data_IF_896804972997
#
_entry.id   IF_896804972997
#
_cell.length_a   1.000
_cell.length_b   1.000
_cell.length_c   1.000
_cell.angle_alpha   90.00
_cell.angle_beta   90.00
_cell.angle_gamma   90.00
#
_symmetry.space_group_name_H-M   'P 1'
#
loop_
_entity.id
_entity.type
_entity.pdbx_description
1 polymer ?
#
# COMPACT_ATOMS: atom_id res chain seq x y z
N UNK A 1 -2.14 -14.63 -8.86
CA UNK A 1 -0.93 -13.73 -9.08
C UNK A 1 0.48 -15.12 -9.35
N UNK A 2 1.29 -14.65 -10.34
CA UNK A 2 2.41 -15.72 -10.22
C UNK A 2 3.86 -15.38 -9.74
N UNK A 3 4.30 -15.95 -8.74
CA UNK A 3 5.68 -15.81 -8.42
C UNK A 3 6.57 -15.15 -8.89
N UNK A 4 7.05 -15.35 -10.43
CA UNK A 4 7.40 -14.51 -11.21
C UNK A 4 7.22 -13.03 -11.30
N UNK A 5 6.18 -12.98 -11.83
CA UNK A 5 5.63 -11.46 -11.36
C UNK A 5 5.69 -10.58 -10.04
N UNK A 6 5.71 -11.40 -9.07
CA UNK A 6 6.25 -10.61 -7.72
C UNK A 6 7.82 -10.90 -7.86
N UNK A 7 8.88 -11.54 -8.04
CA UNK A 7 9.68 -11.58 -7.60
C UNK A 7 10.47 -10.35 -9.25
N UNK A 8 9.80 -9.82 -10.38
CA UNK A 8 10.58 -8.88 -10.91
C UNK A 8 9.58 -7.69 -10.64
N UNK A 9 8.06 -7.43 -10.03
CA UNK A 9 8.14 -6.44 -9.40
C UNK A 9 8.82 -5.78 -8.19
N UNK A 10 9.08 -6.45 -7.77
CA UNK A 10 10.31 -6.37 -5.84
C UNK A 10 11.26 -5.50 -7.01
N UNK A 11 12.04 -6.32 -8.58
CA UNK A 11 13.38 -6.25 -8.48
C UNK A 11 13.18 -4.91 -9.24
N UNK A 12 12.05 -4.48 -9.80
CA UNK A 12 11.58 -3.05 -10.65
C UNK A 12 11.46 -2.06 -9.50
N UNK A 13 11.07 -2.38 -8.59
CA UNK A 13 10.73 -1.62 -7.49
C UNK A 13 12.05 -0.63 -6.72
N UNK A 14 13.15 -1.66 -6.59
CA UNK A 14 14.03 -1.54 -5.98
C UNK A 14 14.67 -0.30 -6.98
N UNK A 15 14.79 -0.90 -8.47
CA UNK A 15 15.03 0.23 -9.80
C UNK A 15 14.81 1.91 -9.70
N UNK A 16 13.39 1.65 -9.30
CA UNK A 16 12.40 2.78 -9.03
C UNK A 16 12.73 3.92 -8.09
N UNK A 17 13.12 2.89 -7.07
CA UNK A 17 13.79 3.35 -5.55
C UNK A 17 14.82 4.23 -5.79
N UNK A 18 15.75 3.56 -6.08
CA UNK A 18 16.93 4.43 -6.85
C UNK A 18 17.32 5.05 -7.95
N UNK A 19 16.22 5.24 -8.93
CA UNK A 19 16.28 6.22 -10.03
C UNK A 19 15.39 7.73 -9.16
N UNK A 20 14.83 7.65 -7.73
CA UNK A 20 14.10 8.31 -7.34
C UNK A 20 14.86 9.26 -5.85
N UNK A 21 16.14 8.37 -5.78
CA UNK A 21 17.29 8.53 -4.76
C UNK A 21 16.66 8.05 -3.63
N UNK A 22 15.83 7.87 -3.38
CA UNK A 22 15.39 6.90 -2.00
C UNK A 22 16.57 5.55 -1.56
N UNK A 23 16.76 5.99 -0.26
CA UNK A 23 17.43 4.94 0.64
C UNK A 23 16.47 4.11 1.51
N UNK A 24 16.29 3.04 0.84
CA UNK A 24 15.85 1.77 1.35
C UNK A 24 16.50 0.92 2.50
N UNK A 25 15.52 0.58 3.82
CA UNK A 25 16.32 -0.07 4.73
C UNK A 25 16.60 -1.28 4.33
N UNK A 26 17.45 -2.06 5.00
CA UNK A 26 18.24 -3.13 4.51
C UNK A 26 17.50 -4.76 4.45
N UNK A 27 16.50 -4.44 5.43
CA UNK A 27 15.54 -5.63 5.03
C UNK A 27 14.87 -5.89 3.95
N UNK A 28 14.32 -4.61 2.97
CA UNK A 28 14.15 -4.16 1.93
C UNK A 28 14.71 -5.07 1.07
N UNK A 29 16.28 -5.63 0.79
CA UNK A 29 17.10 -6.04 0.01
C UNK A 29 17.25 -6.94 0.26
N UNK A 30 16.86 -7.99 1.36
CA UNK A 30 17.08 -9.26 1.82
C UNK A 30 16.07 -10.27 0.94
N UNK A 31 16.40 -11.14 0.14
CA UNK A 31 15.98 -12.39 -0.68
C UNK A 31 15.70 -13.43 0.63
N UNK A 32 14.88 -14.12 0.17
CA UNK A 32 14.52 -15.47 0.93
C UNK A 32 16.07 -16.39 1.24
N UNK A 33 16.80 -15.98 1.03
CA UNK A 33 17.97 -16.65 1.44
C UNK A 33 18.45 -16.37 1.53
N UNK A 34 18.83 -14.63 2.50
CA UNK A 34 19.37 -13.82 2.85
C UNK A 34 18.61 -13.49 4.09
N UNK A 35 17.17 -13.70 3.93
CA UNK A 35 16.71 -13.73 5.44
C UNK A 35 16.67 -15.21 5.92
N UNK A 36 16.91 -15.90 5.52
CA UNK A 36 17.22 -17.47 6.58
C UNK A 36 18.71 -17.32 6.82
N UNK A 37 19.49 -16.52 6.40
CA UNK A 37 20.94 -16.20 7.17
C UNK A 37 20.84 -15.13 8.23
N UNK A 38 19.80 -14.72 8.39
CA UNK A 38 19.77 -13.19 9.64
C UNK A 38 19.46 -14.10 10.79
N UNK A 39 20.07 -13.98 12.42
CA UNK A 39 19.46 -13.70 13.64
C UNK A 39 17.99 -13.44 13.70
N UNK A 40 17.41 -13.76 12.82
CA UNK A 40 15.87 -13.80 13.11
C UNK A 40 14.99 -12.92 14.58
N UNK A 41 15.68 -12.84 15.70
CA UNK A 41 15.58 -13.07 17.09
C UNK A 41 15.78 -11.02 16.97
N UNK A 42 16.92 -10.48 15.82
CA UNK A 42 17.32 -9.29 16.35
C UNK A 42 15.87 -8.28 15.07
N UNK A 43 15.08 -9.15 14.23
CA UNK A 43 14.11 -9.16 13.28
C UNK A 43 12.70 -8.32 13.93
N UNK A 44 12.58 -9.15 15.15
CA UNK A 44 11.40 -9.07 15.86
C UNK A 44 10.22 -8.03 15.42
N UNK A 45 10.85 -7.00 15.29
CA UNK A 45 9.51 -5.65 14.63
C UNK A 45 9.46 -6.01 13.51
N UNK A 46 10.16 -6.32 12.47
CA UNK A 46 9.95 -6.88 11.09
C UNK A 46 8.80 -7.43 10.88
N UNK A 47 9.56 -9.05 11.65
CA UNK A 47 8.62 -9.90 11.36
C UNK A 47 6.95 -10.08 11.88
N UNK A 48 7.37 -9.60 13.30
CA UNK A 48 5.89 -9.52 14.38
C UNK A 48 4.96 -8.17 13.31
N UNK A 49 5.23 -7.38 13.07
CA UNK A 49 4.69 -5.80 12.18
C UNK A 49 4.65 -6.31 10.57
N UNK A 50 5.03 -7.31 10.39
CA UNK A 50 4.93 -7.32 9.32
C UNK A 50 5.38 -6.33 8.04
N UNK A 51 6.56 -5.80 8.57
CA UNK A 51 7.37 -4.63 7.41
C UNK A 51 7.75 -5.52 6.77
N UNK A 52 8.00 -4.80 5.13
CA UNK A 52 8.57 -5.23 4.28
C UNK A 52 7.55 -5.08 2.76
N UNK A 53 8.23 -6.03 1.49
CA UNK A 53 7.33 -5.32 0.58
C UNK A 53 6.23 -6.51 0.61
N UNK A 54 5.14 -5.81 -0.30
CA UNK A 54 3.70 -6.24 -0.18
C UNK A 54 3.38 -6.16 -1.83
N UNK A 55 2.91 -7.15 -2.56
CA UNK A 55 2.88 -6.70 -4.18
C UNK A 55 1.39 -7.43 -4.23
N UNK A 56 -0.07 -6.78 -4.61
CA UNK A 56 -1.00 -7.15 -4.62
C UNK A 56 -1.97 -6.41 -6.16
N UNK A 57 -2.53 -7.96 -6.32
CA UNK A 57 -3.58 -7.44 -7.27
C UNK A 57 -5.18 -7.59 -6.97
N UNK A 58 -5.21 -7.29 -5.40
CA UNK A 58 -6.35 -7.57 -4.54
C UNK A 58 -7.22 -8.53 -5.20
N UNK A 59 -7.13 -10.14 -5.88
CA UNK A 59 -7.37 -11.16 -6.00
C UNK A 59 -8.42 -10.95 -7.44
N UNK A 60 -7.77 -10.37 -8.17
CA UNK A 60 -8.47 -9.50 -9.36
C UNK A 60 -7.38 -10.63 -10.45
N UNK A 61 -6.47 -10.99 -10.29
CA UNK A 61 -5.92 -11.90 -11.25
C UNK A 61 -5.25 -11.14 -12.66
N UNK A 62 -5.26 -9.32 -12.55
CA UNK A 62 -4.40 -8.52 -13.43
C UNK A 62 -4.16 -7.59 -12.82
N UNK A 63 -3.05 -7.86 -12.34
CA UNK A 63 -1.63 -6.68 -11.97
C UNK A 63 -1.22 -6.01 -12.44
N UNK A 64 -1.40 -5.64 -13.61
CA UNK A 64 -1.12 -4.92 -14.44
C UNK A 64 -1.87 -3.64 -14.75
N UNK A 65 -3.67 -4.23 -14.03
CA UNK A 65 -4.48 -2.92 -14.36
C UNK A 65 -4.84 -2.53 -13.17
N UNK A 66 -5.36 -3.27 -12.39
CA UNK A 66 -5.89 -3.51 -10.76
C UNK A 66 -4.78 -3.97 -10.02
N UNK A 67 -3.81 -3.37 -9.39
CA UNK A 67 -2.76 -3.83 -8.26
C UNK A 67 -2.20 -2.69 -7.78
N UNK A 68 -1.04 -3.00 -6.75
CA UNK A 68 -0.45 -2.00 -6.23
C UNK A 68 1.22 -2.77 -5.47
N UNK A 69 2.43 -2.34 -5.78
CA UNK A 69 3.81 -2.53 -5.16
C UNK A 69 3.90 -1.69 -4.13
N UNK A 70 3.79 -2.10 -2.86
CA UNK A 70 4.33 -1.41 -1.60
C UNK A 70 5.17 -2.00 -0.89
N UNK A 71 5.66 -0.83 0.19
CA UNK A 71 6.84 -1.42 1.01
C UNK A 71 6.33 -0.96 2.54
N UNK A 72 6.54 -1.72 3.53
CA UNK A 72 5.81 -0.67 4.72
C UNK A 72 7.10 -0.93 5.54
N UNK A 73 7.59 0.69 5.65
CA UNK A 73 8.81 0.57 5.80
C UNK A 73 8.81 0.81 7.55
N UNK A 74 7.59 1.35 8.11
CA UNK A 74 7.44 1.30 9.49
C UNK A 74 6.12 0.79 9.85
N UNK A 75 5.99 0.23 10.94
CA UNK A 75 4.19 -0.01 11.76
C UNK A 75 4.35 -0.06 13.33
N UNK A 76 3.15 0.55 13.69
CA UNK A 76 3.14 0.04 15.24
C UNK A 76 2.03 -1.03 15.11
N UNK A 77 1.44 -1.31 16.65
CA UNK A 77 0.83 -2.51 17.20
C UNK A 77 -0.30 -1.36 18.00
N UNK A 78 -1.78 -1.23 17.56
CA UNK A 78 -2.30 -1.36 18.77
C UNK A 78 -2.53 -1.39 20.01
N UNK A 79 -2.51 -0.65 21.26
CA UNK A 79 -2.36 -1.13 22.73
C UNK A 79 -0.94 -2.08 23.41
N UNK A 80 -0.25 -1.92 21.89
CA UNK A 80 0.99 -3.15 22.48
C UNK A 80 2.33 -2.00 23.02
N UNK A 81 3.18 -2.75 24.22
CA UNK A 81 3.82 -2.29 24.90
C UNK A 81 5.07 -2.25 23.70
N UNK A 82 5.53 -3.86 23.19
CA UNK A 82 6.39 -3.98 22.65
C UNK A 82 6.34 -3.27 21.32
N UNK A 83 5.44 -2.43 20.86
CA UNK A 83 5.62 -1.94 19.61
C UNK A 83 4.43 -1.19 19.46
N UNK A 84 4.83 0.40 20.50
CA UNK A 84 3.71 1.10 20.80
C UNK A 84 3.82 2.67 19.75
N UNK A 85 4.47 2.57 18.46
CA UNK A 85 4.43 3.45 17.56
C UNK A 85 2.84 3.51 16.71
N UNK A 86 2.23 4.76 17.05
CA UNK A 86 0.74 5.10 16.88
C UNK A 86 0.76 5.65 14.91
N UNK A 87 1.83 4.95 14.55
CA UNK A 87 1.61 5.25 12.71
C UNK A 87 2.14 4.58 12.43
N UNK A 88 1.59 4.43 11.18
CA UNK A 88 2.96 3.42 9.82
C UNK A 88 3.02 4.18 8.80
N UNK A 89 4.21 3.81 8.06
CA UNK A 89 4.98 4.36 7.22
C UNK A 89 5.08 3.72 5.93
N UNK A 90 4.17 4.07 4.56
CA UNK A 90 4.71 2.86 3.24
C UNK A 90 4.96 3.84 1.97
N UNK A 91 6.21 3.07 1.41
CA UNK A 91 6.47 3.77 -0.14
C UNK A 91 5.46 3.00 -0.94
N UNK A 92 4.40 3.61 -1.91
CA UNK A 92 3.79 3.06 -2.98
C UNK A 92 4.30 3.11 -4.06
N UNK A 93 4.58 2.28 -5.28
CA UNK A 93 4.31 2.11 -6.08
C UNK A 93 3.52 1.76 -7.16
N UNK A 94 2.80 2.62 -7.84
CA UNK A 94 2.01 2.88 -8.85
C UNK A 94 2.61 3.22 -10.42
N UNK A 95 1.95 1.70 -10.77
CA UNK A 95 2.34 2.15 -12.04
C UNK A 95 1.63 2.84 -13.54
N UNK A 96 1.90 3.49 -14.27
CA UNK A 96 1.32 4.09 -15.19
C UNK A 96 -0.03 3.78 -15.46
N UNK A 97 -1.26 3.99 -15.38
CA UNK A 97 -3.06 3.08 -15.78
C UNK A 97 -3.00 1.96 -14.55
N UNK A 98 -2.19 1.78 -13.61
CA UNK A 98 -2.47 0.65 -12.71
C UNK A 98 -3.15 1.17 -11.70
N UNK A 99 -4.59 1.08 -11.40
CA UNK A 99 -4.93 1.22 -10.49
C UNK A 99 -5.71 0.43 -9.16
N UNK A 100 -5.93 1.13 -7.53
CA UNK A 100 -6.09 0.41 -6.83
C UNK A 100 -7.84 0.25 -6.70
N UNK A 101 -8.39 -0.92 -6.49
CA UNK A 101 -10.05 -1.10 -6.43
C UNK A 101 -10.43 -0.11 -5.37
N UNK A 102 -11.78 0.40 -5.59
CA UNK A 102 -12.63 1.28 -4.66
C UNK A 102 -12.35 0.85 -2.75
N UNK A 103 -12.03 1.15 -2.43
CA UNK A 103 -11.70 0.56 -0.50
C UNK A 103 -12.06 1.77 0.23
N UNK A 104 -11.86 1.85 1.58
CA UNK A 104 -11.85 2.20 2.74
C UNK A 104 -11.03 1.38 4.20
N UNK A 105 -10.88 2.54 4.98
CA UNK A 105 -10.91 2.31 6.13
C UNK A 105 -11.28 2.10 6.87
N UNK A 106 -11.71 1.16 7.85
CA UNK A 106 -12.61 1.43 9.21
C UNK A 106 -12.40 2.18 9.98
N UNK A 107 -11.05 2.58 10.41
CA UNK A 107 -10.50 3.17 11.45
C UNK A 107 -8.88 3.74 11.41
N UNK A 108 -8.43 3.33 10.43
CA UNK A 108 -7.75 4.08 10.00
C UNK A 108 -7.68 5.55 8.95
N UNK A 109 -6.74 6.91 9.90
CA UNK A 109 -6.54 8.17 8.77
C UNK A 109 -5.62 7.95 8.04
N UNK A 110 -5.14 8.40 7.16
CA UNK A 110 -3.73 8.29 6.33
C UNK A 110 -3.78 9.86 5.35
N UNK A 111 -2.38 10.05 5.09
CA UNK A 111 -2.17 10.77 4.54
C UNK A 111 -1.37 10.30 3.09
N UNK A 112 -2.05 10.49 1.57
CA UNK A 112 -1.11 9.94 1.00
C UNK A 112 -0.56 11.03 -0.17
N UNK A 113 0.70 10.87 -0.61
CA UNK A 113 1.69 11.65 -0.82
C UNK A 113 1.97 11.43 -2.01
N UNK A 114 1.85 12.53 -3.16
CA UNK A 114 2.47 11.99 -4.29
C UNK A 114 4.40 12.46 -4.51
N UNK A 115 4.89 11.89 -4.39
CA UNK A 115 6.65 11.88 -4.50
C UNK A 115 7.19 12.29 -5.65
N UNK A 116 6.45 12.01 -6.71
CA UNK A 116 7.26 12.08 -8.21
C UNK A 116 7.03 11.27 -9.21
N UNK A 117 7.10 12.17 -10.44
CA UNK A 117 7.01 12.07 -11.82
C UNK A 117 5.49 12.07 -12.68
N UNK A 118 4.59 11.19 -12.31
CA UNK A 118 3.05 11.09 -12.86
C UNK A 118 2.33 11.92 -12.06
N UNK A 119 1.32 11.93 -12.39
CA UNK A 119 -0.22 12.68 -11.89
C UNK A 119 -1.01 11.44 -11.06
N UNK A 120 -0.68 11.42 -9.37
CA UNK A 120 -1.51 10.71 -8.82
C UNK A 120 -3.39 11.02 -8.82
N UNK A 121 -3.70 10.57 -9.79
CA UNK A 121 -5.18 10.99 -9.57
C UNK A 121 -6.14 9.85 -9.08
N UNK A 122 -7.09 10.52 -8.08
CA UNK A 122 -8.01 9.86 -7.22
C UNK A 122 -9.43 10.25 -6.92
N UNK A 123 -10.35 9.20 -6.87
CA UNK A 123 -11.37 9.29 -6.44
C UNK A 123 -12.04 9.11 -5.23
N UNK A 124 -13.09 9.77 -4.96
CA UNK A 124 -13.26 10.13 -3.33
C UNK A 124 -14.81 9.81 -3.82
N UNK A 125 -15.48 9.00 -2.00
CA UNK A 125 -16.77 8.75 -2.00
C UNK A 125 -16.96 8.68 -0.28
N UNK A 126 -18.18 8.78 0.44
CA UNK A 126 -18.64 8.53 1.74
C UNK A 126 -19.23 7.08 1.63
N UNK A 127 -18.49 6.35 2.53
CA UNK A 127 -19.60 4.90 2.84
C UNK A 127 -20.48 5.34 3.65
N UNK A 128 -22.14 4.76 3.22
CA UNK A 128 -22.72 4.76 4.49
C UNK A 128 -22.88 4.21 5.10
N UNK A 129 -23.42 4.00 6.18
CA UNK A 129 -23.85 3.24 7.92
C UNK A 129 -23.16 1.48 6.90
N UNK A 130 -23.97 1.27 5.94
CA UNK A 130 -24.27 -0.21 5.79
C UNK A 130 -23.16 -0.38 4.47
N UNK A 131 -22.03 0.76 4.63
CA UNK A 131 -20.99 0.91 4.05
C UNK A 131 -20.97 0.28 2.01
N UNK A 132 -22.02 1.11 1.52
CA UNK A 132 -22.54 1.37 0.67
C UNK A 132 -21.47 2.62 -0.40
N UNK A 133 -21.36 2.70 -1.51
CA UNK A 133 -21.12 4.09 -1.94
C UNK A 133 -22.10 5.24 -1.66
N UNK A 134 -21.72 6.56 -0.97
CA UNK A 134 -22.67 7.37 -0.69
C UNK A 134 -22.84 8.41 -2.24
N UNK A 135 -23.39 8.27 -3.00
CA UNK A 135 -23.64 9.07 -4.87
C UNK A 135 -24.34 10.44 -4.53
N UNK A 136 -24.11 11.06 -3.00
CA UNK A 136 -25.21 12.48 -2.71
C UNK A 136 -24.33 13.57 -2.33
N UNK A 137 -23.31 12.71 -0.74
CA UNK A 137 -23.07 13.60 0.31
C UNK A 137 -21.95 13.84 -0.21
N UNK A 138 -20.92 15.54 -0.33
CA UNK A 138 -20.18 16.13 -0.80
C UNK A 138 -18.99 15.07 0.15
N UNK A 139 -17.91 15.19 -0.88
CA UNK A 139 -16.73 14.87 0.06
C UNK A 139 -15.85 16.37 0.23
N UNK A 140 -15.30 16.53 1.58
CA UNK A 140 -14.92 17.75 2.16
C UNK A 140 -13.52 16.62 2.75
N UNK A 141 -12.37 17.42 2.02
CA UNK A 141 -10.58 17.11 2.76
C UNK A 141 -9.52 17.73 2.28
N UNK A 142 -8.63 17.84 3.34
CA UNK A 142 -7.06 18.09 2.98
C UNK A 142 -6.53 18.04 2.03
N UNK A 143 -6.22 19.19 1.06
CA UNK A 143 -4.87 18.72 0.46
C UNK A 143 -4.23 20.07 0.82
N UNK A 144 -2.80 19.40 1.22
CA UNK A 144 -2.06 20.48 1.39
C UNK A 144 -2.44 21.53 2.42
N UNK A 145 -3.09 20.98 3.61
CA UNK A 145 -3.23 21.83 4.76
C UNK A 145 -4.93 22.63 3.82
N UNK A 146 -5.05 22.82 2.73
CA UNK A 146 -5.92 23.74 2.40
C UNK A 146 -7.44 22.54 1.80
N UNK A 147 -8.64 23.11 2.85
CA UNK A 147 -10.28 22.49 2.36
C UNK A 147 -10.66 22.30 1.03
N UNK A 148 -10.85 21.56 0.37
CA UNK A 148 -11.22 20.78 -1.31
C UNK A 148 -12.28 20.23 -0.70
N UNK A 149 -13.40 20.31 -1.74
CA UNK A 149 -14.85 20.11 -1.75
C UNK A 149 -14.53 19.76 -3.42
N UNK A 150 -15.38 18.17 -3.36
CA UNK A 150 -15.59 17.19 -4.70
C UNK A 150 -16.98 16.63 -4.49
N UNK A 151 -17.67 16.70 -5.49
CA UNK A 151 -18.82 15.68 -5.66
C UNK A 151 -17.59 14.15 -5.73
N UNK A 152 -18.99 13.18 -5.11
CA UNK A 152 -18.68 11.90 -4.78
C UNK A 152 -18.29 11.38 -6.14
N UNK A 153 -17.35 10.74 -6.62
CA UNK A 153 -16.66 9.82 -7.93
C UNK A 153 -15.72 11.23 -8.77
N UNK A 154 -15.90 12.05 -8.09
CA UNK A 154 -15.09 13.26 -8.88
C UNK A 154 -13.29 12.83 -8.57
N UNK A 155 -12.51 13.61 -10.11
CA UNK A 155 -10.67 12.83 -9.75
C UNK A 155 -10.53 14.20 -9.34
N UNK A 156 -9.63 14.20 -8.18
CA UNK A 156 -9.03 14.44 -7.64
C UNK A 156 -7.33 14.49 -8.85
N UNK A 157 -6.54 15.36 -8.77
CA UNK A 157 -5.24 15.20 -9.18
C UNK A 157 -4.63 15.52 -8.14
N UNK A 158 -3.60 15.13 -8.01
CA UNK A 158 -2.17 15.51 -6.99
C UNK A 158 -0.72 15.37 -7.70
N UNK A 159 -0.26 16.84 -7.99
CA UNK A 159 0.77 16.78 -8.44
C UNK A 159 1.85 16.11 -7.70
N UNK A 160 3.21 15.99 -8.19
CA UNK A 160 4.23 15.92 -7.52
C UNK A 160 4.30 16.91 -6.42
N UNK A 161 4.49 16.42 -5.36
CA UNK A 161 4.87 17.23 -4.07
C UNK A 161 3.40 17.45 -3.31
N UNK A 162 2.58 17.02 -3.58
CA UNK A 162 0.94 16.94 -3.16
C UNK A 162 0.69 15.89 -2.51
N UNK A 163 -0.49 16.20 -1.34
CA UNK A 163 -0.82 15.29 -0.57
C UNK A 163 -2.11 15.49 -0.61
N UNK A 164 -2.93 14.37 0.23
CA UNK A 164 -4.41 14.60 0.67
C UNK A 164 -4.59 13.53 2.30
N UNK A 165 -5.46 14.26 2.75
CA UNK A 165 -5.70 13.68 4.25
C UNK A 165 -7.12 13.14 3.65
N UNK A 166 -7.17 11.57 4.15
CA UNK A 166 -7.96 10.79 4.10
C UNK A 166 -8.68 9.98 5.16
N UNK A 167 -9.91 10.27 5.82
CA UNK A 167 -10.52 10.38 7.05
C UNK A 167 -11.04 8.95 6.88
N UNK A 168 -11.01 7.85 8.05
CA UNK A 168 -12.14 6.70 8.47
C UNK A 168 -12.99 6.82 7.09
N UNK A 169 -13.33 5.51 6.61
CA UNK A 169 -14.48 5.28 6.41
C UNK A 169 -15.28 6.57 4.81
N UNK A 170 -13.92 6.73 4.38
CA UNK A 170 -13.98 7.56 2.98
C UNK A 170 -13.40 6.60 2.09
N UNK A 171 -14.30 5.85 1.28
CA UNK A 171 -14.05 5.45 -0.15
C UNK A 171 -13.00 6.22 -0.93
N UNK A 172 -12.05 5.63 -1.54
CA UNK A 172 -10.77 5.99 -2.30
C UNK A 172 -10.32 4.72 -3.42
N UNK A 173 -10.33 5.23 -4.73
CA UNK A 173 -9.50 4.73 -5.58
C UNK A 173 -8.68 5.53 -5.84
N UNK A 174 -7.41 5.11 -6.59
CA UNK A 174 -6.11 6.22 -7.08
C UNK A 174 -5.53 5.18 -8.08
N UNK A 175 -4.77 6.06 -9.07
CA UNK A 175 -3.94 5.33 -10.45
C UNK A 175 -2.66 6.13 -10.64
N UNK A 176 -2.11 6.23 -11.54
CA UNK A 176 -1.16 6.92 -11.92
C UNK A 176 -1.66 7.42 -13.79
N UNK A 177 -1.38 8.74 -13.73
CA UNK A 177 -1.45 9.44 -15.27
C UNK A 177 -0.56 9.87 -15.78
N UNK A 178 0.22 10.17 -16.91
CA UNK A 178 1.37 10.33 -17.95
C UNK A 178 2.75 9.57 -17.85
N UNK A 179 2.84 8.86 -16.36
CA UNK A 179 3.77 7.94 -15.90
C UNK A 179 3.89 7.44 -14.64
N UNK A 180 4.68 6.41 -13.89
CA UNK A 180 5.04 5.89 -12.86
C UNK A 180 4.50 6.95 -11.93
N UNK A 181 3.83 7.12 -10.90
CA UNK A 181 3.77 7.65 -9.58
C UNK A 181 4.62 6.85 -8.39
N UNK A 182 5.46 7.67 -7.56
CA UNK A 182 6.23 7.56 -6.69
C UNK A 182 5.24 7.97 -5.26
N UNK A 183 4.25 7.24 -4.55
CA UNK A 183 3.49 7.55 -3.75
C UNK A 183 4.42 7.41 -2.19
N UNK A 184 3.44 7.91 -1.24
CA UNK A 184 3.93 7.66 0.07
C UNK A 184 2.83 8.04 0.91
N UNK A 185 2.75 7.18 2.11
CA UNK A 185 1.92 6.49 2.77
C UNK A 185 2.41 6.85 4.53
N UNK A 186 1.25 7.95 4.99
CA UNK A 186 1.40 7.95 6.46
C UNK A 186 0.35 8.03 6.92
N UNK A 187 0.31 7.44 7.92
CA UNK A 187 -1.25 6.48 8.12
C UNK A 187 -1.33 6.31 10.10
N UNK A 188 -2.53 6.20 10.62
CA UNK A 188 -2.45 5.87 12.04
C UNK A 188 -2.01 4.20 11.57
N UNK A 189 -1.72 3.42 13.08
CA UNK A 189 -1.39 1.57 12.39
C UNK A 189 -2.49 1.13 11.68
N UNK A 190 -0.99 0.11 11.33
CA UNK A 190 -2.41 0.11 9.51
C UNK A 190 -2.24 -1.68 10.36
N UNK A 191 -3.57 -2.05 9.98
CA UNK A 191 -4.58 -3.33 10.54
C UNK A 191 -4.61 -3.73 9.09
N UNK A 192 -3.72 -4.81 8.04
CA UNK A 192 -4.35 -5.38 6.73
C UNK A 192 -5.26 -6.18 7.19
N UNK A 193 -5.56 -7.03 7.74
CA UNK A 193 -6.52 -7.95 7.88
C UNK A 193 -7.64 -7.43 8.36
N UNK A 194 -8.15 -6.60 8.54
CA UNK A 194 -9.17 -6.17 9.93
C UNK A 194 -9.38 -5.03 8.90
N UNK A 195 -9.22 -3.89 8.55
CA UNK A 195 -9.46 -2.29 8.65
C UNK A 195 -9.48 -2.10 7.18
N UNK A 196 -9.66 -3.03 6.21
CA UNK A 196 -10.05 -2.82 5.02
C UNK A 196 -10.97 -3.26 4.06
N UNK A 197 -12.07 -2.17 3.72
CA UNK A 197 -13.44 -2.37 2.96
C UNK A 197 -13.46 -2.53 1.55
N UNK A 198 -13.28 -3.44 1.05
CA UNK A 198 -13.57 -3.39 -0.53
C UNK A 198 -15.17 -3.36 -0.87
N UNK A 199 -15.54 -2.39 -1.65
CA UNK A 199 -16.51 -1.58 -2.11
C UNK A 199 -17.13 -3.05 -3.16
N UNK A 200 -16.78 -3.70 -4.23
CA UNK A 200 -16.48 -4.91 -5.15
C UNK A 200 -15.72 -5.98 -4.32
N UNK A 201 -16.34 -7.24 -4.54
CA UNK A 201 -15.42 -8.57 -4.20
C UNK A 201 -14.34 -8.71 -4.82
N UNK A 202 -13.36 -9.07 -3.31
CA UNK A 202 -11.88 -9.24 -3.47
C UNK A 202 -11.33 -8.76 -2.74
N UNK A 203 -9.90 -9.40 -2.69
CA UNK A 203 -8.99 -8.93 -1.24
C UNK A 203 -8.17 -8.34 -1.03
N UNK A 204 -7.44 -7.86 0.13
CA UNK A 204 -6.62 -7.09 0.27
C UNK A 204 -5.12 -8.09 -0.55
N UNK A 205 -5.32 -9.42 -0.08
CA UNK A 205 -4.04 -10.28 -0.97
C UNK A 205 -4.37 -11.07 -1.79
N UNK A 206 -3.29 -11.55 -2.87
CA UNK A 206 -3.15 -12.28 -3.71
C UNK A 206 -3.26 -13.72 -3.89
N UNK A 207 -4.07 -14.69 -4.17
CA UNK A 207 -3.62 -16.11 -4.75
C UNK A 207 -2.18 -16.02 -5.37
N UNK A 208 -0.93 -16.80 -4.71
CA UNK A 208 -0.01 -17.09 -5.04
C UNK A 208 0.52 -18.24 -6.22
N UNK A 209 0.40 -18.43 -7.49
CA UNK A 209 1.26 -19.75 -7.78
C UNK A 209 2.50 -19.73 -8.23
N UNK A 210 3.17 -20.37 -7.54
CA UNK A 210 4.62 -20.66 -7.21
C UNK A 210 4.90 -21.27 -8.84
N UNK A 211 5.00 -20.49 -10.01
CA UNK A 211 5.82 -21.03 -10.99
C UNK A 211 7.28 -20.75 -11.18
N UNK A 212 7.82 -20.31 -10.29
CA UNK A 212 9.38 -20.00 -9.96
C UNK A 212 9.43 -20.21 -9.01
N UNK A 213 11.03 -20.44 -8.27
CA UNK A 213 11.37 -20.05 -6.76
C UNK A 213 11.25 -18.58 -6.29
N UNK A 214 10.64 -18.92 -5.08
CA UNK A 214 11.16 -17.56 -4.50
C UNK A 214 12.00 -16.56 -4.09
N UNK A 215 12.00 -15.51 -4.79
CA UNK A 215 13.36 -14.66 -4.38
C UNK A 215 13.44 -13.65 -3.42
N UNK A 216 11.76 -12.95 -3.34
CA UNK A 216 11.74 -12.17 -2.64
C UNK A 216 10.60 -12.68 -1.66
N UNK A 217 10.40 -12.74 -0.22
CA UNK A 217 9.50 -13.07 0.71
C UNK A 217 8.71 -11.87 0.48
N UNK A 218 6.83 -11.91 0.38
CA UNK A 218 6.05 -10.81 1.16
C UNK A 218 6.31 -10.81 2.21
N UNK A 219 6.02 -9.80 2.94
CA UNK A 219 5.85 -9.40 4.49
C UNK A 219 4.87 -10.31 5.43
N UNK A 220 4.08 -10.97 4.32
CA UNK A 220 2.97 -11.90 5.22
C UNK A 220 3.63 -13.51 5.02
N UNK A 221 4.16 -13.57 4.42
CA UNK A 221 5.14 -15.04 4.17
C UNK A 221 6.24 -15.26 4.94
N UNK A 222 6.09 -14.33 6.12
CA UNK A 222 7.46 -14.71 6.97
C UNK A 222 7.53 -15.94 7.83
N UNK A 223 6.40 -16.16 7.86
CA UNK A 223 6.33 -17.83 8.34
C UNK A 223 7.18 -18.64 7.56
N UNK A 224 7.16 -18.49 6.52
CA UNK A 224 8.18 -19.49 5.49
C UNK A 224 9.67 -19.61 6.13
N UNK A 225 10.26 -18.71 6.89
CA UNK A 225 11.40 -18.67 7.65
C UNK A 225 11.30 -19.64 8.36
N UNK A 226 10.32 -19.87 8.99
CA UNK A 226 10.77 -21.15 10.31
C UNK A 226 10.20 -22.67 10.06
N UNK A 227 10.04 -23.10 8.25
CA UNK A 227 10.21 -24.42 7.75
C UNK A 227 11.52 -24.53 7.64
N UNK A 228 12.10 -25.37 8.56
CA UNK A 228 13.32 -26.19 8.10
C UNK A 228 13.05 -27.77 7.64
#
# INVERSE_FOLDING_TARGET
MKRSQINYAIDKAHAIAETFGVCLPEFAFFTADAWRKQPLGEWGEVLDLQLGWDITDFGRSDFGKIGLTLLTLRNGALNSRAYPKPYAEKMLQIQQEQQTPWHFHTHKMKDILNRGRGDLCMQLGWATDEALFDERRTVEVSVDGRQRTFKPGETLVLKPGQGVCLPPRLYHRFWAEKTLVLGWEISMVNDDKRDNYFLEPGGRFPTIEEDVPVKWLLCKEYDRLNVT
#
